data_IF_670441041330
#
_entry.id   IF_670441041330
#
_cell.length_a   1.000
_cell.length_b   1.000
_cell.length_c   1.000
_cell.angle_alpha   90.00
_cell.angle_beta   90.00
_cell.angle_gamma   90.00
#
_symmetry.space_group_name_H-M   'P 1'
#
loop_
_entity.id
_entity.type
_entity.pdbx_description
1 polymer ?
#
# COMPACT_ATOMS: atom_id res chain seq x y z
N UNK A 1 18.03 -16.39 4.99
CA UNK A 1 18.76 -17.80 3.68
C UNK A 1 19.15 -17.43 2.43
N UNK A 2 20.35 -17.74 2.00
CA UNK A 2 20.76 -17.25 0.77
C UNK A 2 20.07 -17.55 -0.47
N UNK A 3 18.96 -17.43 -1.32
CA UNK A 3 18.56 -18.08 -2.24
C UNK A 3 16.97 -17.61 -1.83
N UNK A 4 16.77 -17.12 -0.39
CA UNK A 4 15.12 -16.94 -0.12
C UNK A 4 14.39 -16.05 -0.96
N UNK A 5 13.23 -16.23 -1.02
CA UNK A 5 11.94 -15.75 -1.36
C UNK A 5 11.50 -14.48 -0.18
N UNK A 6 11.32 -13.00 -0.52
CA UNK A 6 10.35 -12.49 0.59
C UNK A 6 9.53 -11.69 -0.16
N UNK A 7 8.40 -11.09 0.37
CA UNK A 7 7.21 -10.85 -0.22
C UNK A 7 6.56 -9.78 1.22
N UNK A 8 6.51 -9.12 0.94
CA UNK A 8 5.61 -8.04 1.85
C UNK A 8 4.80 -6.99 1.24
N UNK A 9 3.64 -6.62 2.11
CA UNK A 9 2.81 -5.62 1.55
C UNK A 9 2.96 -4.45 3.09
N UNK A 10 2.41 -3.00 1.98
CA UNK A 10 3.24 -1.73 2.76
C UNK A 10 2.08 -1.01 2.15
N UNK A 11 1.78 0.01 3.51
CA UNK A 11 0.65 1.13 2.74
C UNK A 11 1.60 1.86 2.32
N UNK A 12 0.99 2.60 1.23
CA UNK A 12 1.89 3.43 0.67
C UNK A 12 1.87 5.27 0.98
N UNK A 13 2.43 5.93 0.88
CA UNK A 13 2.39 7.50 1.59
C UNK A 13 1.24 8.21 1.61
N UNK A 14 0.55 8.07 0.17
CA UNK A 14 0.16 8.49 -0.05
C UNK A 14 -1.63 8.09 0.69
N UNK A 15 -1.53 6.79 1.34
CA UNK A 15 -2.74 6.09 2.06
C UNK A 15 -3.28 7.43 2.65
N UNK A 16 -4.88 6.72 3.03
CA UNK A 16 -5.68 7.82 3.46
C UNK A 16 -6.30 9.06 3.51
N UNK A 17 -5.39 10.14 2.25
CA UNK A 17 -5.52 11.25 2.20
C UNK A 17 -6.44 11.81 2.36
N UNK A 18 -7.97 11.29 2.16
CA UNK A 18 -9.11 12.02 2.26
C UNK A 18 -9.33 12.36 3.85
N UNK A 19 -8.79 11.07 4.37
CA UNK A 19 -9.11 11.41 6.20
C UNK A 19 -8.25 12.22 6.56
N UNK A 20 -7.06 12.60 6.06
CA UNK A 20 -6.05 12.67 6.22
C UNK A 20 -6.19 14.29 6.37
N UNK A 21 -7.03 14.74 4.84
CA UNK A 21 -7.03 16.35 5.37
C UNK A 21 -8.62 16.67 5.74
N UNK A 22 -9.34 15.81 6.23
CA UNK A 22 -10.44 16.09 7.06
C UNK A 22 -9.62 16.63 8.27
N UNK A 23 -8.58 15.78 9.06
CA UNK A 23 -8.11 15.54 9.98
C UNK A 23 -7.50 16.86 10.58
N UNK A 24 -6.51 16.95 9.37
CA UNK A 24 -5.74 18.52 9.30
C UNK A 24 -6.66 19.55 9.60
N UNK A 25 -8.02 20.04 8.84
CA UNK A 25 -8.61 20.64 8.72
C UNK A 25 -9.78 21.03 10.12
N UNK A 26 -9.75 19.96 10.78
CA UNK A 26 -10.55 19.62 11.84
C UNK A 26 -9.59 20.15 13.05
N UNK A 27 -8.55 19.74 13.44
CA UNK A 27 -7.29 20.00 13.93
C UNK A 27 -7.12 21.65 13.76
N UNK A 28 -6.76 22.56 12.84
CA UNK A 28 -6.70 23.66 12.84
C UNK A 28 -8.01 24.74 13.34
N UNK A 29 -8.99 23.76 12.86
CA UNK A 29 -10.86 24.56 13.24
C UNK A 29 -10.54 24.58 14.93
N UNK A 30 -10.40 23.67 15.26
CA UNK A 30 -10.16 23.40 16.79
C UNK A 30 -9.27 23.81 17.26
N UNK A 31 -8.22 23.97 16.95
CA UNK A 31 -6.36 24.18 17.72
C UNK A 31 -5.67 25.08 17.38
N UNK A 32 -6.18 25.35 16.42
CA UNK A 32 -5.00 26.49 15.35
C UNK A 32 -3.70 25.84 14.97
N UNK A 33 -3.90 24.51 14.81
CA UNK A 33 -2.51 24.09 14.67
C UNK A 33 -2.75 22.56 14.04
N UNK A 34 -1.97 22.03 13.38
CA UNK A 34 -2.87 20.14 13.31
C UNK A 34 -1.33 19.34 13.58
N UNK A 35 -1.90 18.51 14.57
CA UNK A 35 -1.29 17.47 15.24
C UNK A 35 -0.69 16.28 13.84
N UNK A 36 0.14 15.68 14.00
CA UNK A 36 0.67 14.82 13.45
C UNK A 36 -0.48 13.06 13.99
N UNK A 37 -1.09 12.36 13.33
CA UNK A 37 -2.17 11.46 12.98
C UNK A 37 -1.95 10.52 12.71
N UNK A 38 -1.37 10.14 11.54
CA UNK A 38 -0.16 9.22 10.84
C UNK A 38 0.90 8.77 10.44
N UNK A 39 1.03 7.39 10.78
CA UNK A 39 2.60 7.14 10.54
C UNK A 39 3.26 7.74 9.41
N UNK A 40 4.20 7.85 9.15
CA UNK A 40 4.63 8.06 8.05
C UNK A 40 5.52 6.82 7.22
N UNK A 41 5.14 6.39 5.53
CA UNK A 41 4.72 5.11 5.03
C UNK A 41 6.44 5.61 4.09
N UNK A 42 7.19 4.29 3.91
CA UNK A 42 7.82 4.44 2.80
C UNK A 42 7.69 5.51 1.70
N UNK A 43 8.33 6.25 0.74
CA UNK A 43 7.93 5.94 -0.86
C UNK A 43 8.67 4.47 -1.63
N UNK A 44 8.30 4.72 -3.08
CA UNK A 44 8.42 3.66 -3.49
C UNK A 44 10.18 3.92 -3.82
N UNK A 45 11.09 4.42 -4.03
CA UNK A 45 12.37 4.61 -4.09
C UNK A 45 12.89 4.12 -3.28
N UNK A 46 12.82 4.36 -1.61
CA UNK A 46 13.46 4.33 -0.54
C UNK A 46 13.06 2.41 -0.20
N UNK A 47 11.97 2.26 -0.46
CA UNK A 47 11.95 0.31 -0.56
C UNK A 47 12.71 -0.14 -1.52
N UNK A 48 12.93 0.31 -2.88
CA UNK A 48 13.41 -0.26 -3.81
C UNK A 48 14.68 -0.21 -3.76
N UNK A 49 15.69 1.15 -2.59
CA UNK A 49 16.72 1.20 -2.49
C UNK A 49 17.34 0.40 -1.13
N UNK A 50 16.31 0.22 -0.04
CA UNK A 50 16.20 -0.81 1.27
C UNK A 50 16.52 -2.01 0.32
N UNK A 51 15.57 -2.89 -0.55
CA UNK A 51 15.86 -4.19 -1.16
C UNK A 51 17.28 -4.43 -2.13
N UNK A 52 17.49 -3.38 -2.04
CA UNK A 52 19.04 -3.28 -3.20
C UNK A 52 20.18 -2.88 -1.97
N UNK A 53 20.19 -2.53 -1.15
CA UNK A 53 21.29 -2.33 0.20
C UNK A 53 21.05 -3.79 0.53
N UNK A 54 20.39 -4.57 1.03
CA UNK A 54 20.20 -5.64 1.76
C UNK A 54 20.64 -6.62 0.97
N UNK A 55 20.80 -6.52 -0.36
CA UNK A 55 21.34 -7.81 -1.59
C UNK A 55 20.22 -8.71 -1.95
N UNK A 56 18.46 -7.95 -1.96
CA UNK A 56 17.60 -8.59 -2.58
C UNK A 56 17.74 -8.35 -4.46
N UNK A 57 17.86 -9.50 -4.96
CA UNK A 57 17.76 -9.13 -6.75
C UNK A 57 16.50 -9.29 -7.17
N UNK A 58 15.97 -8.62 -8.04
CA UNK A 58 15.06 -8.79 -8.84
C UNK A 58 14.04 -8.22 -7.96
N UNK A 59 14.15 -6.90 -7.47
CA UNK A 59 13.09 -6.00 -6.91
C UNK A 59 11.77 -6.39 -7.68
N UNK A 60 10.52 -6.89 -7.39
CA UNK A 60 9.34 -6.26 -7.75
C UNK A 60 8.35 -5.44 -7.08
N UNK A 61 7.68 -4.54 -7.65
CA UNK A 61 6.93 -4.14 -6.13
C UNK A 61 5.74 -3.52 -7.18
N UNK A 62 4.59 -4.17 -6.65
CA UNK A 62 3.28 -3.58 -7.63
C UNK A 62 2.65 -3.08 -6.75
N UNK A 63 1.95 -1.74 -7.00
CA UNK A 63 0.81 -0.96 -6.47
C UNK A 63 -0.46 -1.39 -6.77
N UNK A 64 -1.30 -1.45 -5.23
CA UNK A 64 -2.69 -1.76 -5.49
C UNK A 64 -3.19 -0.46 -4.54
N UNK A 65 -4.56 -0.24 -5.67
CA UNK A 65 -5.81 0.50 -4.78
C UNK A 65 -6.80 0.26 -4.61
N UNK A 66 -7.10 0.47 -2.72
CA UNK A 66 -8.40 -0.46 -2.94
C UNK A 66 -9.33 0.77 -2.34
N UNK A 67 -10.27 0.71 -2.92
CA UNK A 67 -11.73 1.58 -2.45
C UNK A 67 -12.23 1.55 -1.60
N UNK A 68 -12.62 2.16 0.00
CA UNK A 68 -12.93 1.06 0.74
C UNK A 68 -14.70 2.33 1.17
N UNK A 69 -15.24 1.78 1.13
CA UNK A 69 -16.73 2.71 2.17
C UNK A 69 -17.44 2.21 2.84
N UNK A 70 -17.36 3.72 3.31
CA UNK A 70 -18.28 3.07 4.95
C UNK A 70 -19.15 3.98 5.02
N UNK A 71 -20.25 3.39 5.80
CA UNK A 71 -21.82 4.43 6.01
C UNK A 71 -22.08 5.39 7.37
N UNK A 72 -20.60 4.85 8.20
CA UNK A 72 -20.90 6.07 9.25
C UNK A 72 -19.09 6.37 9.21
N UNK A 73 -18.74 7.32 10.24
CA UNK A 73 -17.17 7.63 10.43
C UNK A 73 -16.74 6.76 11.55
N UNK A 74 -17.71 6.14 12.31
CA UNK A 74 -17.11 5.23 13.38
C UNK A 74 -16.96 3.79 12.80
N UNK A 75 -17.45 3.61 11.93
CA UNK A 75 -17.23 2.47 11.32
C UNK A 75 -15.98 2.14 11.13
N UNK A 76 -15.32 3.15 9.88
CA UNK A 76 -14.01 3.57 9.26
C UNK A 76 -13.09 3.74 10.56
N UNK A 77 -13.35 4.68 11.36
CA UNK A 77 -12.36 4.48 12.64
C UNK A 77 -12.29 3.32 13.38
N UNK A 78 -13.14 2.62 13.44
CA UNK A 78 -13.11 0.98 14.35
C UNK A 78 -12.43 0.40 13.05
N UNK A 79 -11.94 -0.04 11.68
CA UNK A 79 -11.50 -0.64 10.98
C UNK A 79 -9.80 -0.45 10.75
N UNK A 80 -10.01 0.84 10.99
CA UNK A 80 -8.42 1.67 10.89
C UNK A 80 -7.65 1.08 12.29
N UNK A 81 -8.41 1.08 13.15
CA UNK A 81 -8.04 0.90 14.82
C UNK A 81 -7.62 -0.59 14.81
N UNK A 82 -8.46 -1.89 13.96
CA UNK A 82 -8.57 -3.21 14.26
C UNK A 82 -7.52 -3.64 13.10
N UNK A 83 -7.21 -2.99 11.89
CA UNK A 83 -5.76 -2.99 10.87
C UNK A 83 -4.64 -2.72 11.82
N UNK A 84 -4.65 -1.88 12.96
CA UNK A 84 -3.28 -1.61 14.34
C UNK A 84 -2.65 0.15 13.21
N UNK A 85 -3.50 0.57 12.43
CA UNK A 85 -3.06 1.76 11.97
C UNK A 85 -3.09 3.25 12.47
N UNK A 86 -2.85 2.80 13.93
CA UNK A 86 -3.05 4.06 15.19
C UNK A 86 -1.33 4.60 14.87
N UNK A 87 -1.25 6.12 15.41
CA UNK A 87 0.03 6.67 15.11
C UNK A 87 0.43 6.45 16.83
N UNK A 88 1.73 5.81 17.19
CA UNK A 88 2.77 5.68 18.01
C UNK A 88 3.72 6.67 18.14
N UNK A 89 4.19 7.03 17.39
CA UNK A 89 5.46 8.23 17.83
C UNK A 89 5.02 9.52 19.03
N UNK A 90 6.01 9.69 19.68
CA UNK A 90 6.32 10.27 21.13
C UNK A 90 5.55 11.74 20.76
N UNK A 91 5.43 12.34 19.68
CA UNK A 91 5.00 13.41 19.14
C UNK A 91 3.19 13.44 19.25
N UNK A 92 2.78 12.36 19.50
CA UNK A 92 0.96 12.47 19.75
C UNK A 92 0.54 13.32 20.24
N UNK A 93 -0.70 13.45 20.27
CA UNK A 93 -1.52 14.21 20.80
C UNK A 93 -1.76 13.90 22.08
N UNK A 94 -1.41 13.52 23.58
CA UNK A 94 -1.67 13.11 24.95
C UNK A 94 -2.81 13.04 25.08
N UNK A 95 -3.97 14.18 24.57
CA UNK A 95 -5.03 14.00 25.28
C UNK A 95 -5.92 12.95 24.36
N UNK A 96 -6.78 12.43 25.23
CA UNK A 96 -8.47 12.15 24.59
C UNK A 96 -8.75 13.25 23.38
N UNK A 97 -9.66 13.03 22.35
CA UNK A 97 -10.44 13.97 21.18
C UNK A 97 -11.64 14.28 21.79
N UNK A 98 -12.04 15.18 22.08
CA UNK A 98 -13.76 15.59 22.54
C UNK A 98 -14.66 14.74 21.77
N UNK A 99 -15.95 14.91 21.81
CA UNK A 99 -17.33 14.22 21.38
C UNK A 99 -17.34 15.56 20.68
N UNK A 100 -17.29 17.05 20.15
CA UNK A 100 -16.97 18.03 19.54
C UNK A 100 -16.02 18.08 18.26
N UNK A 101 -14.93 16.80 18.58
CA UNK A 101 -13.62 16.68 17.35
C UNK A 101 -14.19 15.99 16.44
N UNK A 102 -14.82 14.85 16.52
CA UNK A 102 -15.59 14.13 16.10
C UNK A 102 -17.41 14.65 15.13
N UNK A 103 -17.72 15.41 15.52
CA UNK A 103 -18.88 16.20 14.98
C UNK A 103 -18.35 17.15 14.32
N UNK A 104 -16.85 17.64 14.41
CA UNK A 104 -16.47 18.87 13.17
C UNK A 104 -15.78 17.47 12.40
N UNK A 105 -15.13 16.80 12.85
CA UNK A 105 -14.60 15.93 11.62
C UNK A 105 -15.39 15.35 10.76
N UNK A 106 -16.64 14.88 10.91
CA UNK A 106 -17.68 14.16 10.53
C UNK A 106 -18.48 15.37 9.35
N UNK A 107 -17.87 16.99 9.50
CA UNK A 107 -18.46 17.85 8.75
C UNK A 107 -17.80 18.30 7.86
N UNK A 108 -16.65 18.11 8.63
CA UNK A 108 -14.80 18.48 7.60
C UNK A 108 -14.50 17.44 6.49
N UNK A 109 -15.25 16.43 6.62
CA UNK A 109 -14.96 14.92 5.49
C UNK A 109 -15.85 15.06 4.29
N UNK A 110 -15.59 15.31 3.52
CA UNK A 110 -16.08 15.09 2.13
C UNK A 110 -17.00 13.54 1.92
N UNK A 111 -18.00 13.42 1.64
CA UNK A 111 -18.69 12.17 1.10
C UNK A 111 -19.24 12.43 0.14
N UNK A 112 -19.41 10.78 -0.44
CA UNK A 112 -19.83 11.30 -1.61
C UNK A 112 -21.08 11.56 -2.34
N UNK A 113 -22.03 11.63 -3.41
CA UNK A 113 -23.38 11.39 -3.55
C UNK A 113 -24.16 10.91 -2.90
N UNK A 114 -23.73 9.25 -2.14
CA UNK A 114 -24.47 9.13 -1.83
C UNK A 114 -24.40 8.96 -0.14
N UNK A 115 -23.91 9.84 0.43
CA UNK A 115 -23.83 9.95 1.46
C UNK A 115 -22.82 9.34 2.29
N UNK A 116 -21.98 8.45 1.58
CA UNK A 116 -21.20 7.81 2.34
C UNK A 116 -19.34 8.36 2.55
N UNK A 117 -18.39 7.86 3.05
CA UNK A 117 -17.56 8.24 2.90
C UNK A 117 -16.38 7.36 2.57
N UNK A 118 -15.59 7.96 1.30
CA UNK A 118 -14.79 7.09 0.64
C UNK A 118 -13.47 7.07 1.23
N UNK A 119 -13.07 6.11 1.48
CA UNK A 119 -11.05 5.90 1.16
C UNK A 119 -10.74 5.27 0.05
N UNK A 120 -9.40 5.60 -0.50
CA UNK A 120 -8.30 5.58 -1.03
C UNK A 120 -7.59 4.70 -0.16
N UNK A 121 -7.12 3.65 -0.36
CA UNK A 121 -6.11 2.76 -0.02
C UNK A 121 -4.92 2.37 -0.58
N UNK A 122 -4.11 2.95 -0.50
CA UNK A 122 -3.18 1.78 -1.66
C UNK A 122 -2.09 1.29 -0.90
N UNK A 123 -1.72 -0.12 -1.59
CA UNK A 123 -0.93 -0.47 -0.87
C UNK A 123 0.75 -1.21 -1.98
N UNK A 124 1.73 -1.31 -1.51
CA UNK A 124 2.58 -1.94 -2.30
C UNK A 124 3.03 -3.28 -2.11
N UNK A 125 2.74 -4.10 -2.98
CA UNK A 125 3.14 -5.54 -2.78
C UNK A 125 4.49 -5.43 -3.11
N UNK A 126 5.61 -5.94 -2.17
CA UNK A 126 6.98 -5.73 -2.60
C UNK A 126 7.82 -7.22 -2.84
N UNK A 127 8.33 -7.46 -3.53
CA UNK A 127 8.93 -8.91 -3.65
C UNK A 127 10.26 -8.56 -3.88
N UNK A 128 11.24 -9.91 -3.86
CA UNK A 128 12.27 -9.85 -4.16
C UNK A 128 13.29 -11.55 -3.70
N UNK A 129 14.40 -11.81 -4.52
CA UNK A 129 15.22 -12.72 -3.71
C UNK A 129 16.47 -12.52 -3.29
N UNK A 130 16.72 -12.74 -2.43
CA UNK A 130 17.96 -13.13 -1.89
C UNK A 130 19.08 -13.47 -2.64
N UNK A 131 20.04 -12.98 -2.60
CA UNK A 131 21.57 -12.59 -4.09
C UNK A 131 22.28 -14.34 -3.76
N UNK A 132 22.03 -15.08 -4.56
CA UNK A 132 22.74 -16.46 -4.48
C UNK A 132 23.34 -17.03 -5.97
N UNK A 133 24.28 -17.68 -6.32
CA UNK A 133 24.86 -17.87 -7.52
C UNK A 133 24.24 -18.53 -8.71
N UNK A 134 23.48 -19.68 -7.97
CA UNK A 134 22.20 -20.10 -8.77
C UNK A 134 21.61 -19.42 -9.59
N UNK A 135 21.06 -18.52 -8.97
CA UNK A 135 20.34 -17.41 -9.82
C UNK A 135 20.37 -17.29 -11.51
N UNK A 136 19.47 -17.62 -12.04
CA UNK A 136 19.78 -16.86 -13.57
C UNK A 136 20.22 -15.71 -13.63
N UNK A 137 21.23 -15.33 -14.34
CA UNK A 137 21.73 -13.76 -14.94
C UNK A 137 20.97 -13.89 -16.36
N UNK A 138 20.66 -12.52 -16.75
CA UNK A 138 20.72 -11.70 -17.67
C UNK A 138 21.65 -12.35 -18.89
N UNK A 139 20.98 -12.81 -20.05
CA UNK A 139 22.06 -12.86 -21.04
C UNK A 139 22.79 -11.68 -21.52
N UNK A 140 24.11 -12.10 -21.96
CA UNK A 140 24.66 -10.80 -22.88
C UNK A 140 23.99 -10.90 -24.11
N UNK A 141 24.25 -9.33 -24.59
CA UNK A 141 23.75 -8.86 -25.88
C UNK A 141 24.13 -9.79 -26.83
N UNK A 142 23.24 -10.30 -28.26
CA UNK A 142 24.34 -11.38 -28.59
C UNK A 142 23.84 -13.01 -28.41
N UNK A 143 23.43 -13.29 -27.12
CA UNK A 143 23.77 -14.66 -26.45
C UNK A 143 22.01 -15.32 -26.52
N UNK A 144 21.20 -14.49 -26.85
CA UNK A 144 19.59 -15.30 -27.17
C UNK A 144 19.70 -16.26 -28.23
N UNK A 145 19.24 -17.50 -27.64
CA UNK A 145 19.30 -18.77 -28.73
C UNK A 145 17.82 -19.35 -29.01
N UNK A 146 17.29 -18.65 -28.44
CA UNK A 146 15.90 -18.96 -28.58
C UNK A 146 15.34 -17.80 -29.10
N UNK A 147 13.99 -17.96 -29.96
CA UNK A 147 12.87 -17.10 -30.51
C UNK A 147 12.30 -16.68 -30.01
N UNK A 148 12.17 -15.13 -29.36
CA UNK A 148 11.05 -14.46 -28.54
C UNK A 148 9.72 -15.04 -28.84
N UNK A 149 9.07 -15.24 -29.98
CA UNK A 149 8.02 -15.42 -30.91
C UNK A 149 7.61 -17.23 -30.82
N UNK A 150 8.63 -17.98 -30.60
CA UNK A 150 8.07 -19.25 -30.27
C UNK A 150 8.08 -19.62 -28.85
N UNK A 151 8.79 -18.78 -27.96
CA UNK A 151 8.15 -18.65 -26.52
C UNK A 151 7.14 -18.09 -26.47
N UNK A 152 6.73 -16.94 -26.78
CA UNK A 152 5.19 -16.31 -26.67
C UNK A 152 4.15 -17.41 -27.00
N UNK A 153 4.60 -18.12 -27.98
CA UNK A 153 3.83 -18.91 -28.35
C UNK A 153 3.67 -20.31 -27.43
N UNK A 154 4.45 -20.75 -26.89
CA UNK A 154 4.39 -21.52 -25.96
C UNK A 154 3.67 -21.10 -24.71
N UNK A 155 3.59 -20.00 -24.05
CA UNK A 155 3.65 -19.48 -23.15
C UNK A 155 2.23 -19.45 -23.15
N UNK A 156 1.24 -18.76 -24.59
CA UNK A 156 0.05 -18.94 -24.66
C UNK A 156 -0.97 -20.38 -24.54
N UNK A 157 -0.28 -20.92 -24.73
CA UNK A 157 -0.48 -22.69 -24.82
C UNK A 157 -1.07 -22.65 -23.03
N UNK A 158 -0.20 -22.63 -22.31
CA UNK A 158 0.30 -23.07 -21.15
C UNK A 158 -1.00 -21.85 -20.69
N UNK A 159 -1.16 -20.80 -20.83
CA UNK A 159 -2.48 -20.07 -19.84
C UNK A 159 -3.20 -19.92 -20.52
N UNK A 160 -3.59 -20.97 -21.84
CA UNK A 160 -5.28 -20.88 -22.03
C UNK A 160 -5.48 -22.26 -21.14
N UNK A 161 -4.91 -23.29 -20.75
CA UNK A 161 -4.95 -24.27 -20.14
C UNK A 161 -5.07 -23.81 -18.52
N UNK A 162 -4.72 -23.14 -17.83
CA UNK A 162 -4.43 -22.62 -16.44
C UNK A 162 -5.69 -22.12 -16.56
N UNK A 163 -6.49 -21.32 -17.39
CA UNK A 163 -7.17 -20.31 -17.42
C UNK A 163 -9.07 -21.28 -16.93
N UNK A 164 -8.56 -22.89 -17.32
CA UNK A 164 -10.01 -23.47 -17.24
C UNK A 164 -9.89 -23.75 -15.61
N UNK A 165 -9.36 -23.62 -14.70
CA UNK A 165 -9.27 -24.15 -13.31
C UNK A 165 -9.64 -23.32 -12.07
N UNK A 166 -10.21 -22.25 -12.75
CA UNK A 166 -10.79 -21.17 -11.54
C UNK A 166 -12.29 -20.58 -11.32
N UNK A 167 -13.04 -22.02 -12.05
CA UNK A 167 -14.74 -21.84 -11.97
C UNK A 167 -14.99 -23.08 -10.90
N UNK A 168 -14.74 -22.86 -9.75
CA UNK A 168 -16.08 -23.90 -8.82
C UNK A 168 -16.42 -23.48 -7.48
#
# INVERSE_FOLDING_TARGET
>A
AANGFFIATMPTLENFNSLKEAMIKTDIDLYGGAYNRFNQFLNLEDIINLLKNNNFKIPLVNLENIELEYKTLENLLSDLRSMKLSYFNKDKKQKFESRNYFVKLEKNFKKNNQNNYIISTNFYIVSGWKDHHSQQKPLKPGQAKNSLKEFLKKLRSIICINTYIFII
#
